data_IF_080725141643
#
_entry.id   IF_080725141643
#
_cell.length_a   1.000
_cell.length_b   1.000
_cell.length_c   1.000
_cell.angle_alpha   90.00
_cell.angle_beta   90.00
_cell.angle_gamma   90.00
#
_symmetry.space_group_name_H-M   'P 1'
#
loop_
_entity.id
_entity.type
_entity.pdbx_description
1 polymer ?
#
# COMPACT_ATOMS: atom_id res chain seq x y z
N UNK A 1 22.64 7.20 17.33
CA UNK A 1 22.60 5.75 17.57
C UNK A 1 21.22 5.02 18.37
N UNK A 2 21.20 5.60 19.50
CA UNK A 2 19.19 5.27 19.92
C UNK A 2 18.17 5.96 19.29
N UNK A 3 18.10 7.38 18.64
CA UNK A 3 17.35 7.83 17.62
C UNK A 3 16.97 6.89 16.45
N UNK A 4 18.36 5.97 16.14
CA UNK A 4 18.03 5.58 14.63
C UNK A 4 17.36 4.76 15.01
N UNK A 5 17.60 3.61 15.92
CA UNK A 5 16.74 2.23 16.43
C UNK A 5 15.26 3.01 16.60
N UNK A 6 15.08 3.54 17.52
CA UNK A 6 13.75 4.11 17.52
C UNK A 6 12.65 4.48 16.33
N UNK A 7 13.24 5.27 15.74
CA UNK A 7 13.15 5.83 14.21
C UNK A 7 12.65 4.20 13.55
N UNK A 8 13.24 3.85 13.11
CA UNK A 8 13.43 2.16 12.73
C UNK A 8 12.16 0.99 13.55
N UNK A 9 12.20 1.09 14.48
CA UNK A 9 10.76 0.84 15.36
C UNK A 9 9.64 1.25 14.97
N UNK A 10 9.67 2.57 15.02
CA UNK A 10 8.25 3.45 14.38
C UNK A 10 8.09 3.41 13.01
N UNK A 11 9.11 2.97 12.16
CA UNK A 11 8.51 2.77 10.87
C UNK A 11 8.24 1.76 10.18
N UNK A 12 8.88 0.83 11.02
CA UNK A 12 8.18 -1.01 11.18
C UNK A 12 6.63 -1.01 11.22
N UNK A 13 6.07 -0.54 12.53
CA UNK A 13 5.31 -0.84 12.86
C UNK A 13 4.09 0.42 12.64
N UNK A 14 4.76 1.67 11.57
CA UNK A 14 3.80 2.01 10.84
C UNK A 14 3.57 1.33 9.65
N UNK A 15 4.81 0.78 8.73
CA UNK A 15 4.69 0.02 7.37
C UNK A 15 3.52 -0.82 7.69
N UNK A 16 3.74 -2.06 8.94
CA UNK A 16 2.94 -2.90 9.15
C UNK A 16 1.15 -2.08 8.84
N UNK A 17 1.20 -1.52 9.72
CA UNK A 17 -0.62 -1.56 10.13
C UNK A 17 -0.99 -0.46 8.93
N UNK A 18 0.04 0.48 8.44
CA UNK A 18 -0.37 1.52 7.33
C UNK A 18 -1.18 0.40 5.78
N UNK A 19 -0.02 -0.76 5.80
CA UNK A 19 0.10 -1.78 4.73
C UNK A 19 -1.48 -2.49 5.05
N UNK A 20 -1.48 -2.70 6.24
CA UNK A 20 -2.79 -3.71 6.72
C UNK A 20 -4.21 -2.54 6.16
N UNK A 21 -3.98 -1.36 6.47
CA UNK A 21 -5.03 -0.68 6.34
C UNK A 21 -5.17 -0.44 4.61
N UNK A 22 -4.13 -0.22 3.71
CA UNK A 22 -4.42 -0.29 2.43
C UNK A 22 -4.72 -1.32 1.61
N UNK A 23 -4.35 -2.32 2.16
CA UNK A 23 -4.62 -4.02 2.22
C UNK A 23 -6.27 -3.53 2.19
N UNK A 24 -6.59 -3.51 3.11
CA UNK A 24 -8.02 -3.17 3.45
C UNK A 24 -9.29 -2.55 2.56
N UNK A 25 -8.38 -1.23 2.30
CA UNK A 25 -9.16 -0.34 1.37
C UNK A 25 -9.06 -0.73 -0.06
N UNK A 26 -7.93 -1.86 -0.59
CA UNK A 26 -8.01 -2.29 -1.71
C UNK A 26 -8.63 -3.13 -2.14
N UNK A 27 -8.91 -4.10 -1.47
CA UNK A 27 -9.68 -4.79 -1.22
C UNK A 27 -10.95 -4.86 -1.50
N UNK A 28 -11.35 -3.59 -0.78
CA UNK A 28 -12.73 -3.02 -0.86
C UNK A 28 -13.21 -2.48 -2.10
N UNK A 29 -12.10 -1.89 -2.72
CA UNK A 29 -11.84 -0.76 -3.62
C UNK A 29 -12.00 -1.77 -5.17
N UNK A 30 -11.45 -2.42 -5.39
CA UNK A 30 -11.37 -3.61 -6.06
C UNK A 30 -12.82 -4.86 -6.26
N UNK A 31 -12.98 -4.77 -4.87
CA UNK A 31 -14.48 -5.71 -4.76
C UNK A 31 -13.70 -7.26 -4.52
N UNK A 32 -12.88 -7.64 -4.36
CA UNK A 32 -12.30 -8.60 -3.97
C UNK A 32 -12.59 -9.27 -2.34
N UNK A 33 -13.63 -10.53 -2.15
CA UNK A 33 -13.52 -10.97 -0.62
C UNK A 33 -12.38 -11.87 -0.52
N UNK A 34 -11.39 -11.59 0.26
CA UNK A 34 -10.22 -11.93 1.36
C UNK A 34 -10.81 -13.52 1.54
N UNK A 35 -10.17 -14.47 1.56
CA UNK A 35 -9.54 -15.25 2.27
C UNK A 35 -9.89 -15.41 3.87
N UNK A 36 -10.40 -16.37 4.50
CA UNK A 36 -10.56 -15.89 5.68
C UNK A 36 -9.43 -16.03 6.94
N UNK A 37 -8.40 -16.25 6.66
CA UNK A 37 -6.89 -16.10 6.94
C UNK A 37 -6.68 -14.86 6.94
N UNK A 38 -6.86 -14.18 5.82
CA UNK A 38 -6.33 -12.92 5.08
C UNK A 38 -7.37 -11.64 6.06
N UNK A 39 -8.56 -11.84 5.89
CA UNK A 39 -9.74 -11.51 6.70
C UNK A 39 -9.17 -10.93 8.31
N UNK A 40 -9.02 -12.23 8.36
CA UNK A 40 -8.42 -12.42 10.40
C UNK A 40 -7.74 -11.68 10.47
N UNK A 41 -6.61 -11.81 9.89
CA UNK A 41 -4.97 -10.93 10.33
C UNK A 41 -5.71 -9.50 9.80
N UNK A 42 -6.01 -9.15 8.66
CA UNK A 42 -5.63 -7.61 8.48
C UNK A 42 -7.67 -6.70 9.33
N UNK A 43 -8.30 -7.70 10.01
CA UNK A 43 -9.68 -7.17 10.64
C UNK A 43 -8.77 -7.07 12.33
N UNK A 44 -8.65 -7.98 12.62
CA UNK A 44 -7.45 -7.77 13.98
C UNK A 44 -6.94 -6.92 14.36
N UNK A 45 -5.92 -6.42 12.96
CA UNK A 45 -4.52 -5.66 13.56
C UNK A 45 -5.43 -3.94 13.05
N UNK A 46 -6.37 -4.12 12.69
CA UNK A 46 -6.98 -2.77 11.77
C UNK A 46 -8.32 -2.48 12.56
N UNK A 47 -8.82 -3.44 13.06
CA UNK A 47 -10.50 -3.12 13.45
C UNK A 47 -10.24 -1.88 14.62
N UNK A 48 -9.13 -1.77 15.41
CA UNK A 48 -9.17 -0.46 16.83
C UNK A 48 -9.54 0.20 16.30
N UNK A 49 -8.43 0.69 14.63
CA UNK A 49 -8.32 2.14 14.39
C UNK A 49 -9.60 2.67 13.70
N UNK A 50 -9.90 1.60 12.68
CA UNK A 50 -11.26 1.50 11.54
C UNK A 50 -12.80 1.60 12.38
N UNK A 51 -13.18 0.94 13.57
CA UNK A 51 -14.15 0.82 13.86
C UNK A 51 -14.45 2.19 14.27
N UNK A 52 -13.93 3.10 15.14
CA UNK A 52 -14.47 4.54 15.64
C UNK A 52 -13.93 5.53 14.09
N UNK A 53 -13.57 5.40 13.33
CA UNK A 53 -13.43 6.21 12.60
C UNK A 53 -14.99 5.83 11.25
N UNK A 54 -15.07 4.54 11.21
CA UNK A 54 -16.35 4.22 10.53
C UNK A 54 -17.68 4.79 11.29
N UNK A 55 -18.00 5.46 12.44
CA UNK A 55 -18.69 6.02 13.30
C UNK A 55 -18.79 7.48 12.33
N UNK A 56 -17.54 8.41 12.07
CA UNK A 56 -17.61 9.46 11.74
C UNK A 56 -17.68 9.67 10.38
N UNK A 57 -16.71 8.42 9.83
CA UNK A 57 -16.80 8.81 8.17
C UNK A 57 -17.40 7.16 7.45
N UNK A 58 -18.36 7.19 7.11
CA UNK A 58 -19.60 6.30 6.63
C UNK A 58 -18.87 6.12 5.48
N UNK A 59 -18.84 4.96 4.86
CA UNK A 59 -18.79 4.54 3.69
C UNK A 59 -19.40 5.36 2.92
N UNK A 60 -18.77 5.74 1.94
CA UNK A 60 -19.40 6.46 0.40
C UNK A 60 -18.87 5.91 -0.73
N UNK A 61 -19.81 5.70 -1.80
CA UNK A 61 -19.10 4.91 -2.76
C UNK A 61 -19.01 3.71 -2.83
N UNK A 62 -19.29 2.91 -2.14
CA UNK A 62 -18.62 1.95 -2.00
C UNK A 62 -16.96 1.36 -1.81
N UNK A 63 -16.47 2.80 -1.54
CA UNK A 63 -14.90 2.78 -0.70
C UNK A 63 -14.77 2.77 0.61
N UNK A 64 -13.81 1.84 1.38
CA UNK A 64 -13.40 2.17 2.75
C UNK A 64 -12.68 3.27 3.24
N UNK A 65 -13.20 4.81 3.30
CA UNK A 65 -12.44 5.59 3.16
C UNK A 65 -12.10 5.82 4.70
N UNK A 66 -12.52 4.88 5.71
CA UNK A 66 -12.27 4.85 6.72
C UNK A 66 -10.73 4.13 7.39
N UNK A 67 -10.73 3.04 6.10
CA UNK A 67 -9.29 2.58 6.65
C UNK A 67 -8.36 3.41 5.43
N UNK A 68 -8.57 4.08 4.35
CA UNK A 68 -8.02 5.05 3.76
C UNK A 68 -7.30 6.12 4.51
N UNK A 69 -8.27 6.95 5.35
CA UNK A 69 -7.88 7.53 6.06
C UNK A 69 -6.85 6.98 7.69
N UNK A 70 -7.21 5.84 7.95
CA UNK A 70 -6.71 5.30 9.09
C UNK A 70 -4.93 5.60 8.43
N UNK A 71 -4.88 4.88 7.30
CA UNK A 71 -3.66 4.78 6.64
C UNK A 71 -2.44 5.88 6.70
N UNK A 72 -2.97 7.07 6.51
CA UNK A 72 -3.04 8.41 6.32
C UNK A 72 -2.52 9.15 7.52
N UNK A 73 -3.59 8.24 8.70
CA UNK A 73 -3.46 9.34 10.50
C UNK A 73 -2.10 8.24 10.80
N UNK A 74 -1.69 6.96 10.46
CA UNK A 74 -0.43 5.91 10.94
C UNK A 74 0.58 7.20 10.02
N UNK A 75 0.63 7.41 9.11
CA UNK A 75 1.71 8.31 8.42
C UNK A 75 2.11 9.29 8.53
N UNK A 76 0.85 10.20 9.17
CA UNK A 76 0.95 11.48 9.59
C UNK A 76 1.71 11.71 10.77
N UNK A 77 1.26 10.35 11.88
CA UNK A 77 1.74 10.40 13.34
C UNK A 77 3.40 10.05 13.53
N UNK A 78 3.94 8.82 12.37
CA UNK A 78 5.24 8.45 11.96
C UNK A 78 5.95 9.30 12.05
N UNK A 79 5.75 10.23 10.66
CA UNK A 79 6.44 11.37 9.94
C UNK A 79 6.29 13.00 11.14
N UNK A 80 5.43 12.74 12.22
CA UNK A 80 5.60 13.83 13.24
C UNK A 80 6.48 13.75 13.72
N UNK A 81 6.60 12.42 14.32
CA UNK A 81 7.31 11.41 15.60
C UNK A 81 8.97 11.91 14.77
N UNK A 82 9.14 11.61 13.85
CA UNK A 82 10.54 11.64 13.01
C UNK A 82 10.91 13.04 12.95
N UNK A 83 9.69 13.71 12.47
CA UNK A 83 10.93 14.97 11.76
C UNK A 83 10.91 16.18 13.79
N UNK A 84 10.12 15.55 14.71
CA UNK A 84 10.10 16.05 15.71
C UNK A 84 11.56 15.66 16.73
N UNK A 85 11.93 14.24 16.50
CA UNK A 85 13.18 13.82 16.78
C UNK A 85 14.31 14.23 16.28
N UNK A 86 14.41 15.12 14.66
CA UNK A 86 15.21 15.55 14.19
C UNK A 86 15.36 16.85 14.48
N UNK A 87 14.83 17.82 15.62
CA UNK A 87 14.38 18.87 16.24
C UNK A 87 14.01 19.97 14.76
N UNK A 88 13.28 19.76 13.97
CA UNK A 88 12.83 20.49 12.85
C UNK A 88 11.46 20.78 12.83
N UNK A 89 10.27 21.23 13.29
CA UNK A 89 9.34 21.18 13.21
C UNK A 89 8.35 22.13 12.62
N UNK A 90 8.29 21.95 10.91
CA UNK A 90 7.76 22.59 10.16
C UNK A 90 6.43 22.06 9.72
N UNK A 91 5.31 22.36 10.09
CA UNK A 91 3.76 21.45 9.73
C UNK A 91 3.29 21.06 8.32
N UNK A 92 3.82 22.39 7.56
CA UNK A 92 4.03 22.06 6.19
C UNK A 92 4.80 20.97 5.45
N UNK A 93 6.31 20.72 5.78
CA UNK A 93 6.73 19.62 5.59
C UNK A 93 6.09 18.59 6.08
N UNK A 94 5.49 17.91 7.56
CA UNK A 94 4.83 17.07 7.85
C UNK A 94 3.63 16.15 7.18
N UNK A 95 3.08 17.27 6.37
CA UNK A 95 1.89 17.04 5.89
C UNK A 95 2.57 16.57 4.59
N UNK A 96 3.69 17.23 3.54
CA UNK A 96 3.65 16.49 2.70
C UNK A 96 4.79 15.80 2.54
N UNK A 97 5.07 15.27 3.45
CA UNK A 97 6.06 13.87 3.82
C UNK A 97 5.20 13.23 4.57
N UNK A 98 4.04 12.95 4.91
CA UNK A 98 2.84 12.06 5.17
C UNK A 98 2.12 11.31 3.84
N UNK A 99 1.66 12.62 3.20
CA UNK A 99 0.92 12.72 1.60
C UNK A 99 2.21 11.27 0.89
N UNK A 100 3.74 12.18 0.59
CA UNK A 100 4.36 11.32 0.15
C UNK A 100 4.59 9.94 0.33
N UNK A 101 4.94 9.41 1.45
CA UNK A 101 4.84 8.28 2.77
C UNK A 101 3.89 7.36 2.18
N UNK A 102 2.20 7.49 2.19
CA UNK A 102 1.66 6.72 2.38
C UNK A 102 0.98 6.68 0.51
N UNK A 103 1.50 7.46 -0.36
CA UNK A 103 1.92 6.88 -2.18
C UNK A 103 2.40 6.36 -2.15
N UNK A 104 3.79 6.08 -1.57
CA UNK A 104 4.76 5.11 -1.50
C UNK A 104 4.18 4.17 -0.89
N UNK A 105 3.86 3.91 0.12
CA UNK A 105 3.73 2.75 1.02
C UNK A 105 2.30 1.67 0.12
N UNK A 106 1.50 2.88 -0.91
CA UNK A 106 0.52 1.73 -1.38
C UNK A 106 1.08 1.47 -2.75
N UNK A 107 2.20 2.49 -3.41
CA UNK A 107 2.95 1.98 -4.57
C UNK A 107 3.83 0.42 -4.27
N UNK A 108 4.55 0.49 -3.18
CA UNK A 108 5.75 -0.49 -2.92
C UNK A 108 4.49 -1.97 -2.36
N UNK A 109 3.15 -1.66 -2.19
CA UNK A 109 2.27 -2.36 -2.02
C UNK A 109 1.72 -3.34 -2.85
N UNK A 110 1.56 -2.58 -4.09
CA UNK A 110 1.23 -3.36 -5.41
C UNK A 110 2.07 -3.77 -6.39
N UNK A 111 3.72 -3.49 -5.71
CA UNK A 111 5.11 -4.19 -5.89
C UNK A 111 4.95 -5.20 -5.48
N UNK A 112 4.69 -5.54 -4.35
CA UNK A 112 4.63 -6.61 -3.55
C UNK A 112 4.04 -7.41 -3.83
N UNK A 113 2.65 -7.11 -4.37
CA UNK A 113 1.46 -8.13 -4.68
C UNK A 113 1.80 -8.83 -6.07
N UNK A 114 2.24 -7.87 -6.88
CA UNK A 114 2.72 -8.49 -8.27
C UNK A 114 3.92 -9.54 -7.99
N UNK A 115 4.99 -9.08 -7.54
CA UNK A 115 5.56 -9.76 -7.17
C UNK A 115 5.18 -11.61 -6.72
N UNK A 116 4.22 -11.38 -5.86
CA UNK A 116 3.54 -12.51 -4.78
C UNK A 116 2.99 -13.27 -6.07
N UNK A 117 2.52 -12.69 -7.29
CA UNK A 117 1.85 -13.10 -8.48
C UNK A 117 2.93 -13.70 -9.32
N UNK A 118 4.01 -13.56 -9.38
CA UNK A 118 4.82 -13.89 -10.06
C UNK A 118 5.60 -14.80 -9.29
N UNK A 119 5.85 -14.83 -8.19
CA UNK A 119 6.22 -16.05 -7.39
C UNK A 119 5.03 -17.53 -7.68
N UNK A 120 4.09 -17.12 -7.02
CA UNK A 120 3.00 -17.93 -7.05
C UNK A 120 2.93 -18.56 -8.86
N UNK A 121 2.59 -18.29 -10.13
CA UNK A 121 2.48 -18.32 -11.15
C UNK A 121 4.12 -19.38 -11.42
N UNK A 122 5.17 -19.08 -10.63
CA UNK A 122 6.24 -20.01 -11.43
C UNK A 122 6.21 -21.22 -10.22
N UNK A 123 6.07 -20.99 -8.94
CA UNK A 123 6.42 -22.32 -8.16
C UNK A 123 4.92 -22.98 -8.09
N UNK A 124 3.96 -21.95 -7.87
CA UNK A 124 2.16 -22.88 -7.41
C UNK A 124 1.12 -22.24 -7.73
N UNK A 125 0.68 -22.36 -9.30
CA UNK A 125 -0.04 -21.59 -9.57
C UNK A 125 -1.69 -21.89 -9.46
N UNK A 126 -1.52 -23.15 -8.46
CA UNK A 126 -2.90 -24.07 -7.59
C UNK A 126 -2.57 -22.96 -6.36
N UNK A 127 -1.96 -22.76 -5.97
CA UNK A 127 -1.68 -22.00 -4.19
C UNK A 127 -2.95 -21.55 -3.87
N UNK A 128 -3.75 -21.38 -2.84
CA UNK A 128 -4.96 -21.38 -2.41
C UNK A 128 -5.07 -19.66 -2.14
N UNK A 129 -3.98 -19.46 -1.96
CA UNK A 129 -4.09 -17.51 -2.26
C UNK A 129 -4.30 -16.79 -3.66
N UNK A 130 -3.34 -17.76 -4.53
CA UNK A 130 -2.89 -17.19 -5.95
C UNK A 130 -3.78 -16.68 -6.82
N UNK A 131 -5.40 -17.35 -6.34
CA UNK A 131 -6.68 -16.27 -7.20
C UNK A 131 -6.67 -14.87 -6.92
N UNK A 132 -6.89 -15.19 -5.26
CA UNK A 132 -6.80 -14.22 -4.75
C UNK A 132 -6.01 -12.48 -4.76
N UNK A 133 -4.48 -13.27 -4.76
CA UNK A 133 -3.34 -12.26 -5.19
C UNK A 133 -3.93 -11.65 -6.55
N UNK A 134 -4.15 -12.45 -7.85
CA UNK A 134 -4.31 -11.82 -8.96
C UNK A 134 -5.38 -11.21 -9.46
N UNK A 135 -6.59 -11.36 -8.57
CA UNK A 135 -7.64 -10.57 -8.58
C UNK A 135 -7.27 -9.29 -8.08
N UNK A 136 -7.04 -8.89 -6.66
CA UNK A 136 -6.27 -7.69 -6.62
C UNK A 136 -5.18 -6.59 -7.58
N UNK A 137 -4.38 -7.42 -8.17
CA UNK A 137 -3.31 -7.24 -9.29
C UNK A 137 -4.45 -6.69 -10.77
N UNK A 138 -5.26 -7.54 -10.77
CA UNK A 138 -6.43 -7.39 -12.27
C UNK A 138 -6.59 -5.93 -12.50
N UNK A 139 -6.81 -4.88 -11.78
CA UNK A 139 -7.14 -3.63 -12.29
C UNK A 139 -5.69 -2.98 -12.72
N UNK A 140 -4.55 -3.36 -12.53
CA UNK A 140 -3.68 -3.22 -12.87
C UNK A 140 -2.91 -4.04 -13.94
N UNK A 141 -3.03 -4.93 -14.11
CA UNK A 141 -2.96 -6.29 -15.41
C UNK A 141 -3.29 -6.46 -16.52
N UNK A 142 -4.74 -6.15 -16.17
CA UNK A 142 -6.21 -6.17 -17.34
C UNK A 142 -5.54 -5.18 -18.58
N UNK A 143 -5.44 -4.30 -18.43
CA UNK A 143 -4.96 -3.26 -19.62
C UNK A 143 -3.32 -3.32 -19.74
N UNK A 144 -2.84 -3.75 -19.47
CA UNK A 144 -1.01 -3.93 -19.82
C UNK A 144 -1.36 -5.18 -20.45
N UNK A 145 -2.13 -6.32 -20.09
CA UNK A 145 -1.99 -7.83 -21.24
C UNK A 145 -2.83 -7.54 -22.03
N UNK A 146 -3.09 -6.23 -22.17
CA UNK A 146 -3.82 -5.85 -24.18
C UNK A 146 -3.21 -5.31 -24.55
N UNK A 147 -1.83 -4.77 -24.52
CA UNK A 147 -0.75 -3.85 -24.99
C UNK A 147 0.44 -4.86 -25.20
N UNK A 148 1.11 -5.34 -24.17
CA UNK A 148 2.45 -5.62 -24.09
C UNK A 148 1.99 -7.50 -24.69
N UNK A 149 2.50 -7.84 -25.67
CA UNK A 149 2.15 -8.92 -26.26
C UNK A 149 3.07 -10.29 -25.39
N UNK A 150 2.40 -11.28 -25.71
CA UNK A 150 2.93 -12.14 -25.00
C UNK A 150 4.52 -12.44 -26.19
N UNK A 151 5.75 -12.50 -25.50
CA UNK A 151 7.03 -13.64 -26.12
C UNK A 151 7.13 -15.00 -26.01
N UNK A 152 6.55 -15.88 -26.43
CA UNK A 152 6.66 -17.71 -26.84
C UNK A 152 5.42 -17.88 -25.50
N UNK A 153 5.92 -18.27 -24.02
CA UNK A 153 4.88 -18.60 -23.05
C UNK A 153 5.20 -17.66 -21.93
N UNK A 154 6.05 -16.49 -21.73
CA UNK A 154 6.31 -16.15 -21.13
C UNK A 154 4.98 -14.48 -21.23
N UNK A 155 4.53 -14.19 -19.97
CA UNK A 155 4.13 -12.36 -19.98
C UNK A 155 4.98 -11.57 -19.46
N UNK A 156 5.22 -11.09 -20.31
CA UNK A 156 6.12 -9.32 -19.51
C UNK A 156 5.49 -8.37 -19.09
N UNK A 157 3.76 -8.48 -19.01
CA UNK A 157 2.72 -7.64 -18.41
C UNK A 157 3.32 -7.16 -16.90
N UNK A 158 3.89 -8.12 -16.07
CA UNK A 158 4.24 -7.60 -14.80
C UNK A 158 5.58 -7.24 -14.65
N UNK A 159 6.34 -7.44 -15.45
CA UNK A 159 7.63 -6.79 -15.48
C UNK A 159 7.83 -5.48 -16.33
N UNK A 160 6.74 -5.03 -17.09
CA UNK A 160 6.34 -3.62 -17.18
C UNK A 160 5.44 -3.02 -16.54
N UNK A 161 4.62 -3.43 -15.83
CA UNK A 161 4.05 -2.88 -14.59
C UNK A 161 4.91 -2.69 -13.63
N UNK A 162 6.06 -3.57 -13.06
CA UNK A 162 7.09 -3.22 -11.77
C UNK A 162 7.54 -2.20 -12.12
N UNK A 163 7.94 -1.94 -13.66
CA UNK A 163 8.79 -0.56 -14.33
C UNK A 163 7.83 0.71 -14.13
N UNK A 164 6.86 0.54 -14.72
CA UNK A 164 6.06 1.50 -14.38
C UNK A 164 5.48 2.16 -13.27
N UNK A 165 5.30 1.09 -11.80
CA UNK A 165 5.10 1.34 -10.74
C UNK A 165 6.77 2.14 -10.19
N UNK A 166 8.25 2.22 -10.56
CA UNK A 166 9.03 2.19 -10.26
C UNK A 166 9.04 4.13 -10.63
N UNK A 167 8.37 4.03 -12.18
CA UNK A 167 8.98 5.41 -12.55
C UNK A 167 7.60 6.33 -11.57
N UNK A 168 6.52 5.94 -11.56
CA UNK A 168 5.43 6.47 -10.79
C UNK A 168 6.11 6.92 -9.10
N UNK A 169 6.99 5.70 -8.27
CA UNK A 169 7.45 6.32 -7.32
C UNK A 169 8.20 7.31 -7.16
N UNK A 170 9.27 7.28 -8.40
CA UNK A 170 10.03 8.56 -8.80
C UNK A 170 10.03 10.00 -9.13
N UNK A 171 8.63 10.01 -9.66
CA UNK A 171 8.19 11.05 -10.20
C UNK A 171 7.30 11.78 -8.69
N UNK A 172 6.92 11.04 -7.75
CA UNK A 172 5.66 11.14 -6.62
C UNK A 172 6.53 12.12 -5.43
N UNK A 173 8.17 11.38 -5.70
CA UNK A 173 9.50 11.56 -4.93
C UNK A 173 9.86 13.22 -5.10
N UNK A 174 10.02 13.07 -6.28
CA UNK A 174 10.68 14.44 -7.05
C UNK A 174 9.50 15.40 -7.00
N UNK A 175 8.60 15.45 -6.68
CA UNK A 175 7.49 16.25 -6.92
C UNK A 175 7.13 16.89 -5.65
N UNK A 176 7.44 16.04 -4.73
CA UNK A 176 6.88 16.61 -3.31
C UNK A 176 8.39 17.22 -2.96
N UNK A 177 9.46 16.73 -3.21
CA UNK A 177 11.32 17.50 -2.79
C UNK A 177 11.08 18.66 -3.67
N UNK A 178 10.40 18.70 -4.64
CA UNK A 178 10.27 20.60 -5.47
C UNK A 178 9.69 21.19 -4.18
N UNK A 179 8.74 20.57 -3.71
CA UNK A 179 7.60 21.39 -3.02
C UNK A 179 8.18 21.82 -1.13
N UNK A 180 9.41 21.00 -0.89
CA UNK A 180 9.52 20.98 0.75
C UNK A 180 10.87 22.24 0.57
#
# INVERSE_FOLDING_TARGET
MLDSIFTLIIDTIAIVLAGALLLRFWMQAVRVRPPMQVAQFTYQLTDWLVRPLRRILPGAGGYDWASLIGAFLVALIATTVEVWLRGVFTPHAILLLAILRICQWALYGLIGLLLIEVIFSWINPHAPLAPFVRALNDPLMRPLRRIVPLIGSIDLSPLVALILLRIVIELVSTIVASLL
#
